data_IF_263490821290
#
_entry.id   IF_263490821290
#
_cell.length_a   1.000
_cell.length_b   1.000
_cell.length_c   1.000
_cell.angle_alpha   90.00
_cell.angle_beta   90.00
_cell.angle_gamma   90.00
#
_symmetry.space_group_name_H-M   'P 1'
#
loop_
_entity.id
_entity.type
_entity.pdbx_description
1 polymer ?
#
# COMPACT_ATOMS: atom_id res chain seq x y z
N UNK A 1 -12.59 6.35 -16.61
CA UNK A 1 -12.98 5.91 -14.98
C UNK A 1 -11.09 5.10 -14.80
N UNK A 2 -10.84 6.51 -13.60
CA UNK A 2 -9.46 5.32 -13.35
C UNK A 2 -9.18 4.60 -12.14
N UNK A 3 -9.43 3.50 -12.36
CA UNK A 3 -9.30 2.06 -11.17
C UNK A 3 -7.64 1.74 -10.60
N UNK A 4 -7.28 2.08 -9.08
CA UNK A 4 -6.15 2.53 -8.81
C UNK A 4 -6.07 0.98 -7.51
N UNK A 5 -4.80 0.45 -7.65
CA UNK A 5 -4.86 -0.92 -6.79
C UNK A 5 -3.62 -0.48 -6.27
N UNK A 6 -3.78 -0.92 -4.84
CA UNK A 6 -2.59 -0.80 -4.05
C UNK A 6 -2.22 -2.28 -3.65
N UNK A 7 -1.00 -2.77 -4.04
CA UNK A 7 -0.94 -3.84 -2.80
C UNK A 7 0.34 -3.47 -1.48
N UNK A 8 -0.21 -3.78 -0.75
CA UNK A 8 0.65 -3.74 0.54
C UNK A 8 0.62 -5.18 1.68
N UNK A 9 1.80 -4.97 1.91
CA UNK A 9 2.29 -5.61 3.31
C UNK A 9 1.31 -5.30 4.26
N UNK A 10 0.61 -7.16 5.15
CA UNK A 10 -0.29 -6.16 6.45
C UNK A 10 0.72 -5.28 7.36
N UNK A 11 0.05 -4.90 8.08
CA UNK A 11 0.54 -3.71 9.33
C UNK A 11 1.02 -2.58 9.52
N UNK A 12 -0.34 -2.17 8.36
CA UNK A 12 -0.50 -0.48 8.64
C UNK A 12 -1.84 -0.43 9.20
N UNK A 13 -2.10 0.90 9.93
CA UNK A 13 -3.63 1.03 10.69
C UNK A 13 -4.74 0.92 9.60
N UNK A 14 -5.69 1.41 10.03
CA UNK A 14 -6.85 1.38 9.39
C UNK A 14 -6.60 3.35 8.92
N UNK A 15 -6.20 4.25 10.10
CA UNK A 15 -5.95 5.09 9.23
C UNK A 15 -5.01 5.65 8.30
N UNK A 16 -4.09 4.75 8.88
CA UNK A 16 -2.71 5.03 7.81
C UNK A 16 -3.14 4.61 6.02
N UNK A 17 -4.17 3.14 5.99
CA UNK A 17 -4.43 3.15 5.30
C UNK A 17 -5.28 4.19 4.05
N UNK A 18 -6.71 4.58 5.09
CA UNK A 18 -7.12 5.65 4.43
C UNK A 18 -7.05 6.56 4.13
N UNK A 19 -6.16 7.39 4.70
CA UNK A 19 -4.89 8.71 4.36
C UNK A 19 -4.31 8.42 3.23
N UNK A 20 -3.78 7.24 2.94
CA UNK A 20 -2.97 6.81 1.60
C UNK A 20 -4.12 6.58 0.38
N UNK A 21 -5.07 6.13 0.14
CA UNK A 21 -6.39 6.66 -0.59
C UNK A 21 -6.53 7.66 -0.43
N UNK A 22 -7.10 8.53 0.40
CA UNK A 22 -7.73 9.67 0.18
C UNK A 22 -6.31 10.57 -0.43
N UNK A 23 -5.53 10.21 -0.61
CA UNK A 23 -3.94 11.26 -0.95
C UNK A 23 -4.13 10.73 -2.42
N UNK A 24 -4.29 9.91 -2.52
CA UNK A 24 -3.82 8.92 -4.10
C UNK A 24 -5.05 9.54 -4.63
N UNK A 25 -6.19 9.61 -4.36
CA UNK A 25 -7.80 9.69 -4.98
C UNK A 25 -7.60 11.43 -5.12
N UNK A 26 -7.15 12.33 -3.85
CA UNK A 26 -6.83 13.96 -4.44
C UNK A 26 -5.26 14.04 -5.74
N UNK A 27 -4.26 13.22 -5.26
CA UNK A 27 -3.14 13.82 -6.84
C UNK A 27 -3.66 12.88 -8.24
N UNK A 28 -4.77 12.01 -8.07
CA UNK A 28 -5.01 11.77 -9.04
C UNK A 28 -6.07 12.39 -9.65
N UNK A 29 -6.81 13.31 -9.08
CA UNK A 29 -8.09 13.75 -9.67
C UNK A 29 -7.10 15.42 -10.07
N UNK A 30 -5.61 15.70 -9.45
CA UNK A 30 -5.19 17.08 -9.59
C UNK A 30 -4.65 17.04 -10.69
N UNK A 31 -3.89 15.44 -10.87
CA UNK A 31 -3.05 15.83 -12.52
C UNK A 31 -3.71 15.11 -13.60
N UNK A 32 -4.36 14.29 -13.67
CA UNK A 32 -5.41 13.96 -15.00
C UNK A 32 -6.83 14.08 -15.04
N UNK A 33 -7.27 15.41 -14.21
CA UNK A 33 -8.25 16.15 -14.45
C UNK A 33 -9.57 14.81 -14.36
N UNK A 34 -9.04 14.07 -13.34
CA UNK A 34 -10.39 13.47 -13.20
C UNK A 34 -11.77 13.36 -12.22
N UNK A 35 -13.03 13.25 -12.83
CA UNK A 35 -14.01 13.94 -11.75
C UNK A 35 -13.60 12.76 -10.43
N UNK A 36 -13.98 13.10 -9.14
CA UNK A 36 -13.54 12.49 -8.22
C UNK A 36 -14.42 11.16 -8.06
N UNK A 37 -15.58 11.41 -8.80
CA UNK A 37 -16.69 10.08 -8.50
C UNK A 37 -16.44 9.04 -9.58
N UNK A 38 -15.77 9.76 -10.12
CA UNK A 38 -14.97 8.43 -11.18
C UNK A 38 -13.92 7.91 -10.67
N UNK A 39 -13.14 8.11 -9.97
CA UNK A 39 -11.62 7.57 -9.10
C UNK A 39 -11.98 6.17 -8.17
N UNK A 40 -11.21 5.05 -8.52
CA UNK A 40 -11.58 4.19 -7.66
C UNK A 40 -10.58 3.93 -6.68
N UNK A 41 -10.24 3.13 -5.87
CA UNK A 41 -9.20 3.34 -4.97
C UNK A 41 -9.01 2.04 -4.22
N UNK A 42 -8.63 0.60 -4.18
CA UNK A 42 -8.97 0.12 -3.03
C UNK A 42 -7.25 -0.77 -2.76
N UNK A 43 -7.41 -0.89 -1.76
CA UNK A 43 -6.26 -2.36 -0.76
C UNK A 43 -6.22 -3.43 -1.27
N UNK A 44 -5.25 -4.09 -1.75
CA UNK A 44 -5.03 -5.61 -1.59
C UNK A 44 -3.92 -5.91 -0.06
N UNK A 45 -4.11 -6.40 0.70
CA UNK A 45 -3.21 -6.68 2.01
C UNK A 45 -2.38 -8.02 1.71
N UNK A 46 -1.80 -8.37 1.60
CA UNK A 46 -0.64 -9.77 2.15
C UNK A 46 0.24 -10.20 3.18
N UNK A 47 0.16 -11.03 3.32
CA UNK A 47 0.67 -11.20 4.64
C UNK A 47 2.19 -11.54 4.55
N UNK A 48 3.30 -10.95 5.44
CA UNK A 48 5.04 -11.19 5.21
C UNK A 48 5.40 -12.47 5.13
N UNK A 49 4.79 -12.85 4.96
CA UNK A 49 4.91 -15.17 4.97
C UNK A 49 4.67 -14.83 3.32
N UNK A 50 3.66 -14.25 2.47
CA UNK A 50 2.93 -14.57 1.12
C UNK A 50 4.56 -13.40 0.29
N UNK A 51 5.48 -12.63 0.51
CA UNK A 51 5.77 -12.46 -0.36
C UNK A 51 7.21 -12.40 -0.23
N UNK A 52 8.29 -12.53 -1.40
CA UNK A 52 9.80 -12.78 -1.38
C UNK A 52 10.25 -11.88 -2.42
N UNK A 53 11.23 -11.63 -2.43
CA UNK A 53 12.17 -10.96 -3.05
C UNK A 53 13.24 -11.22 -2.85
N UNK A 54 14.16 -11.31 -4.01
CA UNK A 54 15.62 -11.84 -3.75
C UNK A 54 15.99 -12.99 -3.52
N UNK A 55 14.41 -14.48 -3.25
CA UNK A 55 14.62 -14.81 -2.02
C UNK A 55 14.85 -15.65 -0.84
N UNK A 56 14.24 -13.54 -0.77
CA UNK A 56 13.67 -13.19 1.13
C UNK A 56 12.41 -12.71 1.30
N UNK A 57 12.23 -13.89 2.12
CA UNK A 57 10.31 -13.49 2.59
C UNK A 57 10.94 -12.59 3.31
N UNK A 58 9.55 -11.09 2.77
CA UNK A 58 9.49 -10.19 3.89
C UNK A 58 9.65 -10.33 5.27
N UNK A 59 8.79 -11.06 5.59
CA UNK A 59 8.96 -11.49 7.21
C UNK A 59 9.79 -11.68 8.17
N UNK A 60 11.08 -12.63 6.99
CA UNK A 60 12.34 -12.91 7.28
C UNK A 60 13.57 -11.28 7.53
N UNK A 61 13.21 -10.89 6.60
CA UNK A 61 13.79 -9.42 6.09
C UNK A 61 13.34 -8.22 7.74
N UNK A 62 11.84 -8.28 7.63
CA UNK A 62 11.19 -7.63 8.89
C UNK A 62 12.04 -7.60 10.05
N UNK A 63 11.82 -9.05 10.10
CA UNK A 63 12.90 -9.40 11.36
C UNK A 63 14.34 -9.19 11.51
N UNK A 64 14.97 -9.23 10.44
CA UNK A 64 16.33 -8.88 10.51
C UNK A 64 16.50 -7.17 10.65
N UNK A 65 15.72 -6.37 9.90
CA UNK A 65 15.63 -5.09 10.14
C UNK A 65 15.32 -4.61 11.46
N UNK A 66 14.56 -5.20 12.30
CA UNK A 66 14.00 -4.94 13.45
C UNK A 66 15.20 -5.37 14.54
N UNK A 67 15.98 -6.40 14.44
CA UNK A 67 16.97 -6.59 15.00
C UNK A 67 17.98 -5.46 15.10
N UNK A 68 17.96 -5.07 14.25
CA UNK A 68 19.23 -4.28 13.59
C UNK A 68 19.17 -2.52 14.24
N UNK A 69 17.85 -2.76 14.24
CA UNK A 69 17.73 -1.51 14.59
C UNK A 69 17.35 -1.02 16.37
N UNK A 70 17.57 -2.25 17.06
CA UNK A 70 17.68 -2.50 18.47
C UNK A 70 18.97 -3.02 19.22
#
# INVERSE_FOLDING_TARGET
MPLIQIHLAKGRTEKQKKDLMTGITELTEKVIGAPRDSIRVWINEFPDTDYMASGELLKVKRARLKKEES
#
